data_IF_747715293437
#
_entry.id   IF_747715293437
#
_cell.length_a   1.000
_cell.length_b   1.000
_cell.length_c   1.000
_cell.angle_alpha   90.00
_cell.angle_beta   90.00
_cell.angle_gamma   90.00
#
_symmetry.space_group_name_H-M   'P 1'
#
loop_
_entity.id
_entity.type
_entity.pdbx_description
1 polymer ?
#
# COMPACT_ATOMS: atom_id res chain seq x y z
N UNK A 1 -4.15 -5.13 -8.54
CA UNK A 1 -3.09 -3.80 -8.11
C UNK A 1 -3.73 -2.68 -7.30
N UNK A 2 -3.57 -2.47 -6.31
CA UNK A 2 -4.30 -1.15 -5.64
C UNK A 2 -3.03 -0.44 -5.08
N UNK A 3 -2.65 0.06 -5.93
CA UNK A 3 -2.04 1.54 -5.94
C UNK A 3 -3.48 2.92 -5.95
N UNK A 4 -3.15 3.00 -4.03
CA UNK A 4 -3.75 4.30 -3.90
C UNK A 4 -2.71 5.55 -4.07
N UNK A 5 -3.40 5.80 -5.48
CA UNK A 5 -2.84 7.39 -5.79
C UNK A 5 -3.20 8.55 -5.79
N UNK A 6 -2.94 10.13 -5.78
CA UNK A 6 -3.63 11.17 -5.65
C UNK A 6 -3.72 10.94 -7.23
N UNK A 7 -4.69 11.74 -7.68
CA UNK A 7 -5.03 12.02 -9.13
C UNK A 7 -3.94 12.97 -9.40
N UNK A 8 -3.49 12.95 -10.96
CA UNK A 8 -2.32 14.16 -11.49
C UNK A 8 -3.15 15.14 -12.09
N UNK A 9 -2.58 16.30 -12.33
CA UNK A 9 -3.45 17.06 -13.19
C UNK A 9 -3.27 16.85 -14.67
N UNK A 10 -2.79 15.47 -14.85
CA UNK A 10 -3.18 14.77 -16.75
C UNK A 10 -4.64 14.11 -16.74
N UNK A 11 -4.77 13.91 -15.22
CA UNK A 11 -6.89 13.27 -15.19
C UNK A 11 -7.75 14.35 -15.22
N UNK A 12 -7.29 15.79 -15.45
CA UNK A 12 -8.25 17.03 -15.56
C UNK A 12 -8.32 17.28 -14.01
N UNK A 13 -8.94 18.82 -13.99
CA UNK A 13 -8.94 19.74 -13.06
C UNK A 13 -10.08 19.15 -11.11
N UNK A 14 -10.85 17.84 -12.07
CA UNK A 14 -12.11 16.66 -11.36
C UNK A 14 -11.16 15.79 -10.49
N UNK A 15 -10.12 15.98 -11.12
CA UNK A 15 -9.48 14.29 -10.29
C UNK A 15 -8.30 14.78 -9.44
N UNK A 16 -7.93 15.97 -9.21
CA UNK A 16 -6.45 16.26 -8.88
C UNK A 16 -6.57 16.50 -7.05
N UNK A 17 -6.17 16.22 -6.81
CA UNK A 17 -6.49 15.47 -4.97
C UNK A 17 -7.09 14.55 -4.62
N UNK A 18 -8.11 13.98 -5.64
CA UNK A 18 -8.77 12.74 -4.89
C UNK A 18 -7.99 11.56 -4.67
N UNK A 19 -8.32 10.56 -4.00
CA UNK A 19 -7.72 9.23 -3.57
C UNK A 19 -8.07 8.13 -4.76
N UNK A 20 -7.44 8.15 -6.01
CA UNK A 20 -7.80 7.20 -6.75
C UNK A 20 -7.42 5.64 -6.72
N UNK A 21 -8.62 4.72 -6.55
CA UNK A 21 -7.88 3.34 -6.50
C UNK A 21 -7.99 3.00 -7.81
N UNK A 22 -7.08 3.31 -8.36
CA UNK A 22 -6.86 3.15 -9.71
C UNK A 22 -5.44 3.63 -10.01
N UNK A 23 -4.41 2.09 -10.28
CA UNK A 23 -3.41 2.82 -10.58
C UNK A 23 -3.70 2.82 -12.69
N UNK A 24 -3.81 2.99 -13.19
CA UNK A 24 -4.59 3.38 -14.19
C UNK A 24 -5.39 2.88 -14.54
N UNK A 25 -6.35 3.01 -15.62
CA UNK A 25 -7.13 2.13 -16.41
C UNK A 25 -5.91 1.72 -17.14
N UNK A 26 -5.41 0.85 -17.05
CA UNK A 26 -4.72 0.20 -17.94
C UNK A 26 -5.52 0.17 -19.58
N UNK A 27 -5.41 1.32 -20.52
CA UNK A 27 -6.08 1.82 -21.59
C UNK A 27 -5.50 0.66 -22.35
N UNK A 28 -5.00 -0.12 -22.59
CA UNK A 28 -4.46 -1.05 -23.50
C UNK A 28 -5.04 -2.78 -22.65
N UNK A 29 -5.70 -3.21 -21.73
CA UNK A 29 -6.31 -4.03 -21.41
C UNK A 29 -7.67 -3.99 -22.05
N UNK A 30 -8.17 -4.43 -23.35
CA UNK A 30 -9.82 -3.98 -23.77
C UNK A 30 -10.30 -5.53 -23.19
N UNK A 31 -10.06 -6.08 -22.28
CA UNK A 31 -11.25 -6.80 -21.17
C UNK A 31 -11.45 -6.37 -20.01
N UNK A 32 -12.90 -7.29 -19.11
CA UNK A 32 -12.74 -6.72 -18.15
C UNK A 32 -11.70 -6.42 -17.06
N UNK A 33 -11.77 -5.44 -16.47
CA UNK A 33 -10.63 -5.15 -15.26
C UNK A 33 -10.39 -6.15 -14.09
N UNK A 34 -11.15 -6.41 -14.26
CA UNK A 34 -11.59 -7.45 -12.98
C UNK A 34 -10.16 -8.93 -13.25
N UNK A 35 -10.06 -9.61 -14.59
CA UNK A 35 -9.66 -10.66 -15.01
C UNK A 35 -8.30 -10.30 -15.16
N UNK A 36 -7.31 -8.62 -14.87
CA UNK A 36 -6.04 -8.57 -14.35
C UNK A 36 -5.58 -8.79 -13.29
N UNK A 37 -6.46 -9.17 -12.18
CA UNK A 37 -6.36 -9.78 -10.78
C UNK A 37 -5.91 -11.10 -10.35
N UNK A 38 -7.04 -11.24 -11.54
CA UNK A 38 -7.20 -12.95 -11.58
C UNK A 38 -5.47 -13.81 -12.02
N UNK A 39 -5.75 -12.92 -13.51
CA UNK A 39 -4.49 -13.09 -14.14
C UNK A 39 -3.18 -12.94 -13.58
N UNK A 40 -2.76 -11.94 -12.39
CA UNK A 40 -1.58 -12.04 -11.56
C UNK A 40 -1.90 -12.88 -10.40
N UNK A 41 -2.88 -13.52 -10.39
CA UNK A 41 -2.72 -14.57 -9.13
C UNK A 41 -2.24 -15.50 -9.49
N UNK A 42 -3.02 -15.58 -10.31
CA UNK A 42 -2.19 -17.38 -11.45
C UNK A 42 -0.83 -17.24 -12.03
N UNK A 43 0.08 -15.92 -11.93
CA UNK A 43 1.11 -15.78 -12.08
C UNK A 43 1.86 -16.16 -10.85
N UNK A 44 1.47 -15.41 -9.80
CA UNK A 44 2.32 -15.53 -8.87
C UNK A 44 1.78 -17.47 -8.08
N UNK A 45 1.29 -17.62 -8.39
CA UNK A 45 1.25 -19.15 -8.28
C UNK A 45 2.30 -20.05 -9.65
N UNK A 46 2.31 -19.37 -10.48
CA UNK A 46 3.21 -20.20 -11.26
C UNK A 46 4.92 -19.89 -11.09
N UNK A 47 5.00 -18.85 -10.76
CA UNK A 47 6.46 -18.28 -10.37
C UNK A 47 6.64 -17.73 -9.27
N UNK A 48 7.83 -18.53 -8.77
CA UNK A 48 8.15 -17.65 -6.79
C UNK A 48 8.66 -16.11 -7.28
N UNK A 49 7.61 -15.48 -7.05
CA UNK A 49 7.52 -13.89 -7.34
C UNK A 49 7.92 -13.54 -5.65
N UNK A 50 8.57 -12.21 -4.71
CA UNK A 50 8.35 -11.48 -4.29
C UNK A 50 7.29 -10.03 -4.97
N UNK A 51 6.66 -10.03 -4.19
CA UNK A 51 5.69 -9.00 -4.43
C UNK A 51 5.88 -7.51 -2.96
N UNK A 52 5.65 -6.96 -3.16
CA UNK A 52 6.12 -5.60 -2.74
C UNK A 52 5.28 -4.16 -2.79
N UNK A 53 4.94 -3.91 -1.51
CA UNK A 53 3.56 -2.66 -1.55
C UNK A 53 4.72 -1.87 -0.21
N UNK A 54 5.72 -0.62 -1.42
CA UNK A 54 5.92 0.67 -0.92
C UNK A 54 4.70 1.49 -1.07
N UNK A 55 4.85 2.69 0.38
CA UNK A 55 4.48 3.74 0.12
C UNK A 55 5.91 4.91 -0.13
N UNK A 56 5.62 5.62 -1.20
CA UNK A 56 6.74 6.67 -1.46
C UNK A 56 5.48 7.87 -0.94
N UNK A 57 4.53 8.07 -0.51
CA UNK A 57 3.74 9.31 -0.18
C UNK A 57 4.49 9.90 1.33
N UNK A 58 3.06 9.70 2.10
CA UNK A 58 3.69 10.26 3.70
C UNK A 58 3.15 9.62 4.41
N UNK A 59 3.34 9.13 5.91
CA UNK A 59 2.77 8.48 7.06
C UNK A 59 2.72 9.46 7.89
N UNK A 60 1.51 9.01 8.65
CA UNK A 60 0.66 10.03 10.28
C UNK A 60 -0.09 11.34 9.81
N UNK A 61 -0.57 11.18 8.46
CA UNK A 61 -1.25 12.17 7.42
C UNK A 61 -0.87 13.46 7.33
N UNK A 62 -1.69 14.23 6.69
CA UNK A 62 -1.52 14.85 4.99
C UNK A 62 0.03 16.06 5.34
N UNK A 63 0.36 16.51 4.29
CA UNK A 63 1.18 17.43 3.92
C UNK A 63 1.65 18.47 5.32
N UNK A 64 0.15 19.01 5.24
CA UNK A 64 -0.20 20.29 6.59
C UNK A 64 0.04 19.65 7.68
N UNK A 65 -0.33 18.37 8.08
CA UNK A 65 -0.04 18.01 9.25
C UNK A 65 1.15 18.17 10.16
N UNK A 66 1.87 18.78 10.91
CA UNK A 66 3.38 18.40 11.44
C UNK A 66 3.22 17.31 11.87
N UNK A 67 2.69 16.23 12.36
CA UNK A 67 2.79 15.32 13.24
C UNK A 67 2.82 13.91 12.18
N UNK A 68 2.76 14.41 10.68
CA UNK A 68 3.01 13.58 9.41
C UNK A 68 4.73 13.53 9.04
N UNK A 69 5.12 12.16 8.63
CA UNK A 69 6.50 12.26 8.16
C UNK A 69 6.07 12.41 6.39
N UNK A 70 7.22 12.68 5.56
CA UNK A 70 7.88 12.44 4.28
C UNK A 70 8.67 10.58 4.10
N UNK A 71 7.74 10.13 3.33
CA UNK A 71 9.13 9.47 2.91
C UNK A 71 9.39 9.96 1.89
N UNK A 72 11.14 10.17 2.22
CA UNK A 72 11.91 10.91 1.38
C UNK A 72 12.79 9.78 0.71
N UNK A 73 13.64 10.29 -0.43
CA UNK A 73 14.57 9.11 -1.55
C UNK A 73 15.19 8.32 -0.53
N UNK A 74 16.03 8.85 0.17
CA UNK A 74 16.69 8.59 1.09
C UNK A 74 16.35 6.77 2.27
N UNK A 75 14.57 6.97 2.29
CA UNK A 75 13.97 6.05 2.48
C UNK A 75 13.85 4.71 1.73
N UNK A 76 13.27 5.24 0.27
CA UNK A 76 12.93 4.27 -0.63
C UNK A 76 14.07 3.62 -0.86
N UNK A 77 15.36 4.57 -1.04
CA UNK A 77 16.43 3.62 -1.89
C UNK A 77 17.23 2.76 -1.20
N UNK A 78 17.24 3.21 0.20
CA UNK A 78 17.46 2.34 1.54
C UNK A 78 17.01 0.44 1.00
N UNK A 79 15.49 1.11 1.24
CA UNK A 79 14.12 -0.02 1.06
C UNK A 79 14.92 -1.13 -0.56
N UNK A 80 14.58 -0.19 -1.23
CA UNK A 80 14.76 -1.17 -2.33
C UNK A 80 16.13 -1.66 -3.02
N UNK A 81 17.13 -1.21 -1.73
CA UNK A 81 18.46 -1.74 -1.79
C UNK A 81 18.40 -2.94 -0.85
N UNK A 82 17.88 -3.01 0.37
CA UNK A 82 17.78 -3.73 1.16
C UNK A 82 17.13 -5.45 0.92
N UNK A 83 15.92 -4.46 -0.12
CA UNK A 83 15.22 -5.99 -1.19
C UNK A 83 16.20 -6.76 -1.81
N UNK A 84 16.79 -6.17 -3.01
CA UNK A 84 17.56 -6.60 -3.78
C UNK A 84 18.79 -7.43 -3.13
N UNK A 85 19.18 -6.62 -1.99
CA UNK A 85 20.30 -7.29 -1.38
C UNK A 85 20.03 -8.21 -0.54
N UNK A 86 18.84 -8.60 0.15
CA UNK A 86 18.21 -9.42 1.11
C UNK A 86 18.72 -8.87 3.03
N UNK A 87 18.48 -7.66 3.00
CA UNK A 87 19.16 -6.94 4.07
C UNK A 87 18.20 -6.49 5.06
N UNK A 88 16.76 -6.86 4.51
CA UNK A 88 15.87 -6.64 5.71
C UNK A 88 15.37 -7.82 6.73
N UNK A 89 15.24 -7.39 7.76
CA UNK A 89 14.73 -7.99 9.22
C UNK A 89 12.86 -7.64 8.54
N UNK A 90 11.85 -8.80 8.68
CA UNK A 90 11.11 -8.61 8.66
C UNK A 90 10.18 -9.33 9.85
N UNK A 91 9.06 -8.70 10.28
CA UNK A 91 7.98 -8.56 11.30
C UNK A 91 6.44 -8.90 10.96
N UNK A 92 5.95 -9.74 11.15
CA UNK A 92 4.38 -9.71 10.38
C UNK A 92 3.36 -8.70 11.24
N UNK A 93 2.94 -7.71 10.43
CA UNK A 93 1.92 -6.57 10.95
C UNK A 93 0.91 -7.51 11.93
N UNK A 94 0.27 -7.05 12.35
CA UNK A 94 -0.68 -7.44 13.25
C UNK A 94 -2.19 -7.25 12.94
N UNK A 95 -2.09 -6.08 11.71
CA UNK A 95 -3.19 -5.51 11.46
C UNK A 95 -3.67 -5.62 10.10
N UNK A 96 -2.90 -6.04 9.10
CA UNK A 96 -3.04 -6.52 7.80
C UNK A 96 -2.47 -7.80 7.85
N UNK A 97 -1.51 -8.38 8.46
CA UNK A 97 -1.11 -9.72 8.41
C UNK A 97 0.03 -10.32 7.48
N UNK A 98 0.64 -9.08 6.35
CA UNK A 98 1.42 -8.98 5.49
C UNK A 98 3.02 -8.90 6.60
N UNK A 99 4.09 -8.87 5.96
CA UNK A 99 5.26 -8.47 6.72
C UNK A 99 5.48 -7.04 6.27
N UNK A 100 6.20 -6.60 7.39
CA UNK A 100 6.67 -5.20 7.20
C UNK A 100 8.01 -5.08 7.63
N UNK A 101 8.99 -4.19 6.96
CA UNK A 101 10.05 -3.89 7.59
C UNK A 101 10.55 -3.93 9.53
N UNK A 102 11.22 -4.50 9.53
CA UNK A 102 11.74 -4.03 11.11
C UNK A 102 13.18 -3.44 11.23
N UNK A 103 14.07 -3.49 10.38
CA UNK A 103 15.06 -2.93 10.16
C UNK A 103 15.57 -2.98 8.87
N UNK A 104 16.09 -2.40 8.52
CA UNK A 104 16.80 -1.88 6.88
C UNK A 104 18.18 -1.17 7.32
N UNK A 105 19.41 -1.68 6.78
CA UNK A 105 20.31 -0.92 6.90
C UNK A 105 20.55 0.29 6.39
N UNK A 106 20.81 1.53 7.26
CA UNK A 106 20.93 3.01 6.57
C UNK A 106 19.27 3.88 6.95
N UNK A 107 18.76 2.91 7.47
CA UNK A 107 17.34 3.67 7.36
C UNK A 107 17.42 3.42 9.36
N UNK A 108 17.42 4.62 9.55
CA UNK A 108 17.04 5.06 11.74
C UNK A 108 16.26 4.93 11.74
N UNK A 109 15.11 5.65 10.84
CA UNK A 109 13.38 6.21 11.06
C UNK A 109 12.88 4.85 10.68
N UNK A 110 12.33 4.32 11.87
CA UNK A 110 11.40 3.26 12.32
C UNK A 110 10.34 3.26 11.62
N UNK A 111 9.55 4.80 11.91
CA UNK A 111 8.39 5.05 12.15
C UNK A 111 7.95 5.34 10.28
N UNK A 112 8.86 5.64 9.94
CA UNK A 112 8.67 5.35 8.51
C UNK A 112 8.26 4.21 7.90
N UNK A 113 8.93 3.30 8.39
CA UNK A 113 8.71 1.22 7.94
C UNK A 113 7.90 0.95 8.69
N UNK A 114 7.48 1.12 9.86
CA UNK A 114 6.55 0.93 10.88
C UNK A 114 5.23 2.10 10.73
N UNK A 115 4.25 2.59 10.58
CA UNK A 115 3.20 3.41 10.59
C UNK A 115 2.70 3.65 12.05
N UNK A 116 2.35 2.38 12.51
CA UNK A 116 1.91 2.23 13.97
C UNK A 116 2.55 2.88 14.80
N UNK A 117 3.86 1.94 14.83
CA UNK A 117 4.92 3.10 16.49
C UNK A 117 4.07 4.89 16.15
N UNK A 118 4.29 5.19 14.62
CA UNK A 118 4.28 6.93 14.84
C UNK A 118 3.04 7.19 15.21
N UNK A 119 1.91 6.52 14.85
CA UNK A 119 1.01 7.09 15.39
C UNK A 119 0.67 6.84 17.10
N UNK A 120 1.59 5.71 17.52
CA UNK A 120 1.60 5.57 18.93
C UNK A 120 2.11 6.00 19.76
N UNK A 121 3.52 6.49 19.58
CA UNK A 121 4.23 7.54 19.70
C UNK A 121 3.44 8.92 19.92
N UNK A 122 2.86 9.56 19.08
CA UNK A 122 1.80 10.55 19.31
C UNK A 122 0.43 10.50 19.70
N UNK A 123 0.63 9.47 20.66
CA UNK A 123 -0.86 9.34 21.54
C UNK A 123 -2.29 9.17 20.45
N UNK A 124 -2.07 8.67 19.18
CA UNK A 124 -3.36 8.44 17.81
C UNK A 124 -3.19 7.00 17.75
N UNK A 125 -3.37 6.34 18.69
CA UNK A 125 -3.27 4.66 18.61
C UNK A 125 -4.94 4.43 18.12
N UNK A 126 -5.80 5.35 18.57
CA UNK A 126 -7.42 5.56 18.07
C UNK A 126 -7.55 5.45 16.45
N UNK A 127 -6.84 6.77 16.45
CA UNK A 127 -6.81 7.56 14.92
C UNK A 127 -6.44 6.54 14.11
N UNK A 128 -5.16 5.64 15.04
CA UNK A 128 -5.03 4.38 13.61
C UNK A 128 -5.67 3.42 13.50
N UNK A 129 -6.06 2.76 14.65
CA UNK A 129 -6.89 2.12 14.36
C UNK A 129 -8.45 1.89 13.98
N UNK A 130 -9.06 3.00 13.79
CA UNK A 130 -9.81 3.61 12.84
C UNK A 130 -9.45 3.71 11.26
N UNK A 131 -8.49 4.03 11.22
CA UNK A 131 -8.10 3.71 9.65
C UNK A 131 -7.86 2.82 9.45
N UNK A 132 -7.12 1.64 10.16
CA UNK A 132 -6.89 0.43 9.29
C UNK A 132 -8.61 -0.42 9.03
N UNK A 133 -9.11 -0.18 10.41
CA UNK A 133 -10.51 -1.08 10.20
C UNK A 133 -11.42 0.17 8.88
N UNK A 134 -11.32 1.16 8.09
CA UNK A 134 -12.18 2.32 7.28
C UNK A 134 -10.84 1.50 5.98
N UNK A 135 -9.84 1.18 6.11
CA UNK A 135 -9.14 0.59 4.99
C UNK A 135 -9.71 -0.79 4.25
N UNK A 136 -9.68 -1.79 5.27
CA UNK A 136 -9.99 -3.14 5.25
C UNK A 136 -11.38 -3.14 4.64
N UNK A 137 -12.74 -2.24 5.27
CA UNK A 137 -13.90 -2.72 4.40
C UNK A 137 -14.02 -1.64 3.32
N UNK A 138 -12.99 -0.44 3.10
CA UNK A 138 -13.45 -0.02 1.73
C UNK A 138 -12.51 -0.39 0.35
N UNK A 139 -11.59 -1.52 1.36
CA UNK A 139 -10.47 -2.60 0.18
C UNK A 139 -12.02 -3.56 -0.17
N UNK A 140 -12.25 -4.14 1.13
CA UNK A 140 -13.74 -5.35 0.77
C UNK A 140 -14.50 -4.79 -0.42
N UNK A 141 -15.35 -3.86 0.22
CA UNK A 141 -16.16 -3.22 -1.04
C UNK A 141 -15.79 -3.21 -2.46
N UNK A 142 -14.78 -2.15 -2.36
CA UNK A 142 -14.32 -2.24 -3.67
C UNK A 142 -14.05 -3.67 -4.75
N UNK A 143 -13.27 -4.26 -3.89
CA UNK A 143 -12.67 -5.72 -4.24
C UNK A 143 -14.05 -6.75 -5.19
N UNK A 144 -14.76 -6.15 -4.11
CA UNK A 144 -16.50 -7.10 -3.97
C UNK A 144 -16.92 -6.33 -5.32
N UNK A 145 -17.10 -5.27 -5.74
CA UNK A 145 -17.91 -4.61 -6.51
C UNK A 145 -17.41 -5.18 -8.34
N UNK A 146 -16.20 -6.31 -8.38
CA UNK A 146 -16.08 -7.16 -9.38
C UNK A 146 -16.88 -8.75 -9.34
N UNK A 147 -17.37 -8.55 -10.17
CA UNK A 147 -18.08 -9.91 -10.55
C UNK A 147 -17.07 -10.92 -11.04
N UNK A 148 -15.84 -10.89 -11.42
CA UNK A 148 -15.64 -12.28 -12.27
C UNK A 148 -14.13 -12.52 -11.12
N UNK A 149 -14.03 -11.51 -10.66
CA UNK A 149 -12.66 -11.31 -9.38
C UNK A 149 -12.65 -12.67 -8.12
N UNK A 150 -11.81 -13.63 -8.09
CA UNK A 150 -11.68 -14.50 -7.29
C UNK A 150 -11.92 -13.98 -6.01
N UNK A 151 -12.60 -15.11 -5.53
CA UNK A 151 -12.64 -15.08 -4.03
C UNK A 151 -11.48 -14.81 -2.41
N UNK A 152 -10.77 -15.53 -3.44
CA UNK A 152 -9.78 -15.30 -2.16
C UNK A 152 -8.54 -13.84 -2.42
N UNK A 153 -8.82 -13.17 -3.06
CA UNK A 153 -8.56 -11.93 -3.79
C UNK A 153 -9.10 -11.14 -2.88
N UNK A 154 -10.41 -11.11 -2.70
CA UNK A 154 -11.55 -10.26 -1.68
C UNK A 154 -11.01 -10.45 -0.08
N UNK A 155 -11.00 -11.61 -0.27
CA UNK A 155 -10.70 -12.30 1.42
C UNK A 155 -9.28 -11.71 1.58
N UNK A 156 -8.15 -12.05 1.17
CA UNK A 156 -7.16 -11.58 1.22
C UNK A 156 -7.07 -9.85 1.91
N UNK A 157 -8.34 -8.67 1.93
CA UNK A 157 -8.01 -7.58 2.09
C UNK A 157 -9.36 -7.51 3.32
N UNK A 158 -9.55 -8.46 4.25
CA UNK A 158 -10.81 -8.27 5.01
C UNK A 158 -10.40 -8.55 6.03
#
# INVERSE_FOLDING_TARGET
MLGETTGTSAGGADEAGKFLRVPGTNPFFPMPHDLQGNRFLELLAENPLEVYVMNTGRVGGPEDDERSRKVRIKHSSAIVKGIAEGTIEWERDPDFGYFVASSIPGNDELEILQPRRLYSQQGRVDEYRALVERFKAERAEFLSGFASLSDEIVAAVS
#
